data_IF_941619920200
#
_entry.id   IF_941619920200
#
_cell.length_a   1.000
_cell.length_b   1.000
_cell.length_c   1.000
_cell.angle_alpha   90.00
_cell.angle_beta   90.00
_cell.angle_gamma   90.00
#
_symmetry.space_group_name_H-M   'P 1'
#
loop_
_entity.id
_entity.type
_entity.pdbx_description
1 polymer ?
#
# COMPACT_ATOMS: atom_id res chain seq x y z
N UNK A 1 -2.92 35.00 -10.44
CA UNK A 1 -2.67 33.32 -11.22
C UNK A 1 -1.32 33.37 -11.05
N UNK A 2 -0.46 32.26 -11.03
CA UNK A 2 0.89 32.14 -12.19
C UNK A 2 0.73 32.01 -13.39
N UNK A 3 2.06 32.33 -14.06
CA UNK A 3 2.00 32.08 -15.47
C UNK A 3 1.25 31.14 -15.77
N UNK A 4 0.12 31.60 -16.77
CA UNK A 4 -0.69 30.58 -17.53
C UNK A 4 0.23 29.73 -18.41
N UNK A 5 1.42 30.15 -18.84
CA UNK A 5 2.18 29.04 -20.11
C UNK A 5 3.34 27.91 -18.99
N UNK A 6 3.20 28.96 -17.57
CA UNK A 6 4.04 27.70 -16.96
C UNK A 6 2.77 26.66 -15.70
N UNK A 7 1.59 26.93 -15.90
CA UNK A 7 0.76 25.90 -15.87
C UNK A 7 0.59 25.10 -16.93
N UNK A 8 0.58 25.37 -18.17
CA UNK A 8 0.58 24.77 -19.57
C UNK A 8 1.67 23.78 -19.21
N UNK A 9 2.48 23.98 -19.29
CA UNK A 9 3.89 23.59 -19.15
C UNK A 9 4.22 22.03 -18.39
N UNK A 10 3.43 22.20 -17.10
CA UNK A 10 2.69 21.13 -16.23
C UNK A 10 2.00 20.11 -16.05
N UNK A 11 0.78 20.56 -17.41
CA UNK A 11 0.21 19.70 -17.28
C UNK A 11 0.19 18.89 -18.64
N UNK A 12 -0.02 17.43 -18.32
CA UNK A 12 -0.27 16.34 -19.08
C UNK A 12 -1.37 16.47 -20.59
N UNK A 13 -1.07 15.73 -21.35
CA UNK A 13 -2.22 16.17 -22.79
C UNK A 13 -3.75 16.02 -22.17
N UNK A 14 -4.47 16.46 -22.81
CA UNK A 14 -5.91 16.12 -22.39
C UNK A 14 -6.26 14.63 -23.32
N UNK A 15 -5.39 14.48 -24.25
CA UNK A 15 -5.79 13.19 -25.30
C UNK A 15 -5.17 11.82 -24.40
N UNK A 16 -3.93 12.32 -23.04
CA UNK A 16 -3.86 11.10 -22.30
C UNK A 16 -5.15 10.60 -20.80
N UNK A 17 -6.04 11.59 -21.48
CA UNK A 17 -7.31 11.11 -20.61
C UNK A 17 -7.67 12.62 -19.87
N UNK A 18 -9.34 13.25 -19.83
CA UNK A 18 -9.42 14.27 -19.33
C UNK A 18 -9.13 14.31 -17.24
N UNK A 19 -9.38 13.04 -16.96
CA UNK A 19 -9.52 12.63 -15.20
C UNK A 19 -7.91 13.33 -14.14
N UNK A 20 -6.82 12.64 -15.64
CA UNK A 20 -4.87 13.35 -15.40
C UNK A 20 -5.08 14.38 -15.36
N UNK A 21 -5.73 14.83 -16.15
CA UNK A 21 -5.59 16.33 -16.82
C UNK A 21 -6.40 17.42 -15.79
N UNK A 22 -7.49 16.94 -14.88
CA UNK A 22 -8.50 17.79 -14.18
C UNK A 22 -7.35 17.27 -12.46
N UNK A 23 -6.30 16.59 -12.28
CA UNK A 23 -5.74 16.01 -11.05
C UNK A 23 -4.50 17.14 -11.14
N UNK A 24 -4.28 17.25 -12.50
CA UNK A 24 -2.71 18.02 -12.51
C UNK A 24 -2.99 19.27 -12.48
N UNK A 25 -4.07 19.91 -13.23
CA UNK A 25 -5.22 21.08 -13.04
C UNK A 25 -5.14 21.36 -11.22
N UNK A 26 -5.80 20.56 -10.75
CA UNK A 26 -5.95 20.68 -9.14
C UNK A 26 -5.07 21.03 -8.38
N UNK A 27 -3.85 20.45 -8.70
CA UNK A 27 -2.67 20.12 -8.20
C UNK A 27 -1.80 21.13 -8.22
N UNK A 28 -1.66 21.76 -9.32
CA UNK A 28 -1.36 23.13 -9.90
C UNK A 28 -2.10 24.45 -9.29
N UNK A 29 -2.78 24.06 -9.36
CA UNK A 29 -3.80 25.41 -8.55
C UNK A 29 -3.74 25.27 -7.03
N UNK A 30 -3.21 24.08 -6.61
CA UNK A 30 -2.96 23.72 -4.87
C UNK A 30 -2.93 25.40 -4.13
N UNK A 31 -3.58 25.48 -3.46
CA UNK A 31 -3.45 26.75 -2.27
C UNK A 31 -4.09 27.91 -3.27
N UNK A 32 -4.84 27.88 -4.23
CA UNK A 32 -5.15 28.82 -4.55
C UNK A 32 -6.51 28.54 -4.53
N UNK A 33 -7.76 29.66 -4.92
CA UNK A 33 -8.97 29.13 -5.57
C UNK A 33 -9.29 29.83 -6.89
N UNK A 34 -9.11 28.90 -8.10
CA UNK A 34 -9.14 29.21 -9.36
C UNK A 34 -10.88 29.47 -9.52
N UNK A 35 -10.49 30.40 -10.82
CA UNK A 35 -11.59 30.99 -10.84
C UNK A 35 -12.15 30.55 -12.62
N UNK A 36 -13.59 30.41 -13.25
CA UNK A 36 -13.94 30.28 -14.71
C UNK A 36 -13.01 30.71 -15.44
N UNK A 37 -12.17 32.62 -15.18
CA UNK A 37 -11.52 32.75 -16.17
C UNK A 37 -10.41 32.16 -16.25
N UNK A 38 -9.61 31.67 -15.45
CA UNK A 38 -8.75 31.20 -15.19
C UNK A 38 -8.57 29.58 -15.82
N UNK A 39 -9.77 28.94 -15.67
CA UNK A 39 -9.84 27.96 -16.45
C UNK A 39 -10.54 27.88 -17.88
N UNK A 40 -10.98 28.79 -18.31
CA UNK A 40 -10.95 29.24 -19.31
C UNK A 40 -9.26 28.93 -20.15
N UNK A 41 -8.84 29.95 -19.66
CA UNK A 41 -7.58 30.71 -20.41
C UNK A 41 -6.98 29.53 -20.52
N UNK A 42 -6.71 28.06 -19.47
CA UNK A 42 -5.85 26.95 -19.48
C UNK A 42 -6.71 26.09 -20.40
N UNK A 43 -7.78 25.89 -20.31
CA UNK A 43 -8.36 24.77 -21.26
C UNK A 43 -8.50 24.72 -23.09
N UNK A 44 -8.60 26.53 -23.11
CA UNK A 44 -8.35 27.12 -24.11
C UNK A 44 -6.98 26.90 -25.00
N UNK A 45 -5.83 27.01 -23.98
CA UNK A 45 -4.62 27.38 -23.98
C UNK A 45 -4.19 25.67 -24.41
N UNK A 46 -4.77 24.33 -23.79
CA UNK A 46 -4.43 23.15 -23.94
C UNK A 46 -5.64 22.48 -25.28
N UNK A 47 -6.42 22.93 -25.63
CA UNK A 47 -7.22 22.51 -26.51
C UNK A 47 -7.31 23.99 -27.79
N UNK A 48 -8.75 24.45 -27.81
CA UNK A 48 -9.14 25.32 -28.60
C UNK A 48 -10.25 26.56 -28.54
N UNK A 49 -10.51 27.70 -29.19
CA UNK A 49 -11.42 28.26 -28.31
C UNK A 49 -12.77 27.71 -28.98
N UNK A 50 -12.74 27.00 -29.90
CA UNK A 50 -14.06 25.91 -29.98
C UNK A 50 -13.96 25.04 -29.22
N UNK A 51 -13.32 24.09 -29.22
CA UNK A 51 -13.27 23.06 -27.80
C UNK A 51 -14.22 23.65 -26.73
N UNK A 52 -13.58 24.99 -26.17
CA UNK A 52 -14.06 25.86 -24.87
C UNK A 52 -15.43 26.35 -25.13
N UNK A 53 -16.14 26.44 -26.55
CA UNK A 53 -16.98 26.60 -26.79
C UNK A 53 -18.16 25.91 -26.59
N UNK A 54 -18.05 24.78 -26.91
CA UNK A 54 -18.65 23.51 -27.05
C UNK A 54 -18.73 23.05 -25.42
N UNK A 55 -18.09 22.88 -24.90
CA UNK A 55 -17.73 22.74 -23.50
C UNK A 55 -18.94 23.58 -22.53
N UNK A 56 -18.57 24.90 -22.60
CA UNK A 56 -19.33 26.11 -22.38
C UNK A 56 -20.77 25.56 -22.41
N UNK A 57 -20.82 25.55 -23.78
CA UNK A 57 -22.58 25.41 -24.28
C UNK A 57 -22.91 24.09 -23.68
N UNK A 58 -21.97 23.43 -23.71
CA UNK A 58 -23.06 21.95 -22.83
C UNK A 58 -23.15 22.01 -21.75
N UNK A 59 -22.97 22.87 -20.88
CA UNK A 59 -22.91 23.37 -19.16
C UNK A 59 -24.00 24.77 -19.15
N UNK A 60 -24.10 25.37 -20.73
CA UNK A 60 -24.75 26.89 -19.74
C UNK A 60 -24.08 27.56 -19.26
N UNK A 61 -22.25 27.55 -19.47
CA UNK A 61 -21.34 28.55 -18.63
C UNK A 61 -20.86 29.80 -19.15
N UNK A 62 -20.86 29.98 -20.67
CA UNK A 62 -20.54 31.32 -20.86
C UNK A 62 -21.15 32.51 -20.36
N UNK A 63 -21.91 32.71 -19.94
CA UNK A 63 -22.86 34.02 -19.45
C UNK A 63 -21.98 34.07 -17.79
N UNK A 64 -21.13 33.22 -17.44
CA UNK A 64 -20.62 33.19 -15.98
C UNK A 64 -19.32 34.01 -16.07
N UNK A 65 -19.01 35.40 -15.24
CA UNK A 65 -18.60 36.11 -14.51
C UNK A 65 -16.63 35.39 -14.94
N UNK A 66 -15.58 36.20 -15.27
CA UNK A 66 -14.03 35.17 -15.52
C UNK A 66 -13.59 35.19 -13.68
N UNK A 67 -14.22 36.05 -12.81
CA UNK A 67 -13.60 36.05 -11.37
C UNK A 67 -14.93 34.93 -10.43
N UNK A 68 -15.57 33.97 -11.13
CA UNK A 68 -16.52 33.41 -10.14
C UNK A 68 -15.73 32.15 -9.63
N UNK A 69 -15.93 31.68 -8.82
CA UNK A 69 -15.12 30.49 -8.27
C UNK A 69 -15.40 29.20 -9.20
N UNK A 70 -14.31 28.79 -9.64
CA UNK A 70 -14.66 27.21 -10.38
C UNK A 70 -15.59 26.26 -9.69
N UNK A 71 -15.19 26.04 -8.57
CA UNK A 71 -16.06 25.17 -7.52
C UNK A 71 -17.51 24.96 -8.22
N UNK A 72 -17.99 25.92 -7.83
CA UNK A 72 -19.45 26.19 -8.35
C UNK A 72 -20.28 25.36 -9.57
N UNK A 73 -18.94 25.05 -10.79
CA UNK A 73 -19.42 24.49 -11.66
C UNK A 73 -18.08 23.41 -12.11
N UNK A 74 -17.42 22.57 -10.97
CA UNK A 74 -16.74 21.73 -11.19
C UNK A 74 -17.48 20.18 -11.37
N UNK A 75 -18.71 20.47 -10.82
CA UNK A 75 -19.55 19.24 -11.43
C UNK A 75 -20.31 19.25 -12.15
N UNK A 76 -20.11 20.17 -12.90
CA UNK A 76 -20.75 20.38 -14.52
C UNK A 76 -19.63 20.10 -15.64
N UNK A 77 -18.70 20.54 -15.28
CA UNK A 77 -17.70 20.92 -16.07
C UNK A 77 -16.85 19.57 -16.39
N UNK A 78 -16.95 19.00 -15.11
CA UNK A 78 -15.90 17.75 -14.76
C UNK A 78 -16.22 16.25 -15.34
N UNK A 79 -17.22 16.11 -15.62
CA UNK A 79 -18.17 14.83 -16.22
C UNK A 79 -17.67 15.00 -18.02
N UNK A 80 -18.08 16.53 -18.07
CA UNK A 80 -18.10 16.61 -19.60
C UNK A 80 -16.51 16.58 -19.92
N UNK A 81 -15.50 17.14 -19.66
CA UNK A 81 -14.24 16.86 -19.64
C UNK A 81 -13.85 15.38 -19.77
N UNK A 82 -14.00 14.54 -18.85
CA UNK A 82 -14.14 12.81 -19.14
C UNK A 82 -14.78 12.29 -19.78
N UNK A 83 -15.88 12.87 -20.41
CA UNK A 83 -16.70 11.97 -21.64
C UNK A 83 -16.09 12.10 -22.86
N UNK A 84 -15.34 13.64 -22.87
CA UNK A 84 -14.54 14.17 -23.92
C UNK A 84 -13.19 13.29 -24.30
N UNK A 85 -12.83 13.30 -23.05
CA UNK A 85 -11.42 12.62 -23.20
C UNK A 85 -10.95 11.80 -21.93
N UNK A 86 -11.85 10.18 -22.42
CA UNK A 86 -11.38 9.32 -21.75
C UNK A 86 -10.33 8.78 -21.19
N UNK A 87 -9.73 8.15 -20.47
CA UNK A 87 -8.66 7.47 -20.32
C UNK A 87 -8.51 6.28 -20.91
N UNK A 88 -7.77 5.53 -21.52
CA UNK A 88 -7.24 4.44 -22.08
C UNK A 88 -7.38 3.06 -20.33
N UNK A 89 -8.13 2.67 -19.91
CA UNK A 89 -8.47 1.32 -19.23
C UNK A 89 -8.00 -0.05 -19.21
N UNK A 90 -7.22 -0.26 -21.13
CA UNK A 90 -6.87 -1.40 -21.32
C UNK A 90 -6.12 -1.75 -20.83
N UNK A 91 -4.73 -0.66 -20.83
CA UNK A 91 -3.67 -1.02 -19.94
C UNK A 91 -2.99 -2.24 -19.57
N UNK A 92 -1.94 -3.03 -19.76
CA UNK A 92 -1.70 -4.61 -18.99
C UNK A 92 -1.27 -4.07 -18.12
N UNK A 93 -0.75 -3.22 -17.39
CA UNK A 93 -0.32 -2.62 -16.36
C UNK A 93 -1.39 -2.30 -15.73
N UNK A 94 -2.68 -2.38 -15.67
CA UNK A 94 -3.27 -2.25 -14.59
C UNK A 94 -3.79 -3.31 -14.48
N UNK A 95 -4.09 -4.59 -15.69
CA UNK A 95 -5.01 -5.66 -15.61
C UNK A 95 -4.04 -6.97 -14.17
N UNK A 96 -3.11 -7.02 -14.70
CA UNK A 96 -2.24 -7.64 -14.03
C UNK A 96 -1.37 -7.37 -13.26
N UNK A 97 -1.29 -6.48 -11.87
CA UNK A 97 -0.69 -6.67 -10.98
C UNK A 97 -0.63 -7.60 -9.42
N UNK A 98 0.81 -7.97 -10.00
CA UNK A 98 0.89 -9.24 -8.44
C UNK A 98 1.19 -8.60 -7.59
N UNK A 99 1.12 -9.22 -6.22
CA UNK A 99 2.03 -9.17 -5.21
C UNK A 99 3.37 -9.67 -5.29
N UNK A 100 4.40 -8.47 -4.63
CA UNK A 100 5.74 -8.73 -4.86
C UNK A 100 6.50 -10.05 -3.49
N UNK A 101 7.69 -10.40 -3.65
CA UNK A 101 7.75 -11.44 -3.06
C UNK A 101 7.67 -11.02 -1.48
N UNK A 102 7.16 -11.34 -0.61
CA UNK A 102 7.42 -10.84 0.73
C UNK A 102 6.58 -9.41 0.90
N UNK A 103 5.99 -9.56 -0.02
CA UNK A 103 5.06 -8.43 0.42
C UNK A 103 3.43 -8.55 1.06
N UNK A 104 3.12 -7.63 1.89
CA UNK A 104 1.81 -7.73 2.91
C UNK A 104 0.85 -7.28 2.31
N UNK A 105 -0.28 -8.19 2.23
CA UNK A 105 -1.63 -7.76 1.17
C UNK A 105 -1.87 -6.31 1.67
N UNK A 106 -2.09 -5.64 2.79
CA UNK A 106 -2.24 -4.17 2.96
C UNK A 106 -1.57 -3.59 2.15
N UNK A 107 -0.20 -3.79 2.03
CA UNK A 107 0.47 -3.14 1.49
C UNK A 107 0.88 -3.00 -0.39
N UNK A 108 0.17 -4.35 -0.69
CA UNK A 108 -0.13 -5.06 -1.91
C UNK A 108 -1.33 -3.61 -2.18
N UNK A 109 -2.22 -3.89 -1.58
CA UNK A 109 -3.90 -3.10 -1.90
C UNK A 109 -2.94 -1.66 -1.71
N UNK A 110 -2.64 -0.81 -0.98
CA UNK A 110 -2.23 0.81 -1.45
C UNK A 110 -1.60 0.32 -2.21
N UNK A 111 -0.15 -0.45 -2.75
CA UNK A 111 0.41 0.15 -4.02
C UNK A 111 -0.71 -0.31 -5.14
N UNK A 112 -1.52 -1.26 -5.30
CA UNK A 112 -2.32 -1.23 -6.43
C UNK A 112 -3.44 -0.34 -6.69
N UNK A 113 -4.03 0.42 -5.64
CA UNK A 113 -4.90 1.57 -5.41
C UNK A 113 -4.20 2.38 -5.91
N UNK A 114 -2.56 3.22 -5.39
CA UNK A 114 -2.21 4.18 -5.48
C UNK A 114 -1.68 4.38 -7.42
N UNK A 115 -1.09 2.97 -7.73
CA UNK A 115 -0.75 2.93 -9.36
C UNK A 115 -2.70 3.78 -10.01
N UNK A 116 -3.40 3.01 -9.79
CA UNK A 116 -4.31 2.96 -10.36
C UNK A 116 -5.08 4.44 -10.50
N UNK A 117 -5.18 5.08 -8.99
CA UNK A 117 -5.16 6.48 -8.87
C UNK A 117 -4.20 7.30 -9.51
N UNK A 118 -3.08 6.88 -9.94
CA UNK A 118 -1.72 7.68 -10.82
C UNK A 118 -2.14 7.70 -12.51
N UNK A 119 -2.65 6.11 -12.87
CA UNK A 119 -2.95 5.86 -14.27
C UNK A 119 -3.92 6.15 -14.45
N UNK A 120 -5.28 6.77 -13.44
CA UNK A 120 -6.37 7.12 -14.42
C UNK A 120 -7.38 8.32 -14.04
N UNK A 121 -6.13 9.30 -12.95
CA UNK A 121 -6.58 10.66 -12.22
C UNK A 121 -7.58 10.66 -11.51
N UNK A 122 -7.91 9.26 -10.99
CA UNK A 122 -8.83 8.70 -10.13
C UNK A 122 -9.06 7.90 -9.19
N UNK A 123 -9.61 7.82 -7.98
CA UNK A 123 -9.23 6.74 -6.69
C UNK A 123 -10.21 5.73 -7.36
N UNK A 124 -10.27 4.67 -7.76
CA UNK A 124 -10.66 3.19 -8.48
C UNK A 124 -12.06 3.12 -7.44
N UNK A 125 -11.99 3.31 -5.89
CA UNK A 125 -13.25 3.22 -5.24
C UNK A 125 -14.31 4.47 -5.44
N UNK A 126 -13.58 5.72 -6.02
CA UNK A 126 -14.92 6.70 -6.45
C UNK A 126 -16.12 6.17 -7.44
N UNK A 127 -15.85 5.53 -8.44
CA UNK A 127 -17.13 4.87 -9.03
C UNK A 127 -17.19 3.88 -9.25
N UNK A 128 -18.32 3.36 -9.43
CA UNK A 128 -18.83 1.22 -9.71
C UNK A 128 -18.27 0.85 -11.02
N UNK A 129 -17.86 1.64 -11.84
CA UNK A 129 -17.51 1.29 -12.60
C UNK A 129 -15.92 0.86 -13.26
N UNK A 130 -15.10 1.88 -12.40
CA UNK A 130 -13.70 1.96 -11.48
C UNK A 130 -13.64 0.77 -11.04
N UNK A 131 -14.59 0.55 -9.62
CA UNK A 131 -14.51 -0.04 -8.66
C UNK A 131 -14.56 -1.74 -9.07
N UNK A 132 -15.45 -1.68 -10.22
CA UNK A 132 -15.45 -3.32 -10.74
C UNK A 132 -14.67 -3.64 -11.26
N UNK A 133 -14.13 -3.02 -12.14
CA UNK A 133 -13.02 -2.86 -12.88
C UNK A 133 -11.46 -3.02 -12.11
N UNK A 134 -10.96 -2.55 -10.94
CA UNK A 134 -9.93 -2.36 -10.49
C UNK A 134 -10.60 -4.01 -9.37
N UNK A 135 -11.79 -4.19 -8.47
CA UNK A 135 -11.92 -5.61 -8.39
C UNK A 135 -11.51 -6.81 -9.03
N UNK A 136 -11.78 -6.58 -10.53
CA UNK A 136 -11.14 -7.49 -11.58
C UNK A 136 -9.83 -7.68 -11.74
N UNK A 137 -9.37 -6.55 -11.94
CA UNK A 137 -7.53 -6.74 -11.72
C UNK A 137 -7.19 -7.41 -10.65
N UNK A 138 -7.22 -6.77 -9.02
CA UNK A 138 -6.75 -7.30 -8.05
C UNK A 138 -6.93 -9.27 -8.16
N UNK A 139 -8.35 -9.45 -8.38
CA UNK A 139 -8.42 -11.09 -8.44
C UNK A 139 -8.00 -11.77 -9.39
N UNK A 140 -7.48 -10.98 -10.73
CA UNK A 140 -6.83 -11.51 -11.87
C UNK A 140 -5.62 -12.00 -11.42
N UNK A 141 -5.23 -10.75 -10.87
CA UNK A 141 -3.18 -10.49 -10.58
C UNK A 141 -3.78 -11.49 -9.43
N UNK A 142 -4.16 -12.14 -8.46
CA UNK A 142 -3.92 -13.27 -7.49
C UNK A 142 -3.80 -14.87 -8.06
N UNK A 143 -2.94 -15.77 -7.22
CA UNK A 143 -2.85 -17.35 -7.66
C UNK A 143 -4.39 -17.72 -7.50
N UNK A 144 -3.99 -18.96 -8.14
CA UNK A 144 -5.33 -19.65 -8.04
C UNK A 144 -5.80 -20.22 -7.21
N UNK A 145 -5.10 -20.28 -6.20
CA UNK A 145 -5.64 -20.98 -4.69
C UNK A 145 -5.83 -19.73 -3.78
N UNK A 146 -5.76 -18.39 -4.16
CA UNK A 146 -6.01 -16.97 -3.10
C UNK A 146 -7.30 -17.03 -4.08
N UNK A 147 -7.59 -17.04 -5.51
CA UNK A 147 -8.66 -16.56 -6.13
C UNK A 147 -9.92 -17.72 -5.64
N UNK A 148 -9.54 -18.73 -5.91
CA UNK A 148 -10.89 -19.56 -5.03
C UNK A 148 -11.47 -19.97 -3.94
N UNK A 149 -10.60 -19.16 -2.77
CA UNK A 149 -10.35 -18.85 -1.45
C UNK A 149 -11.54 -17.75 -1.37
N UNK A 150 -11.46 -16.50 -2.28
CA UNK A 150 -12.09 -15.69 -2.61
C UNK A 150 -13.24 -15.91 -3.16
N UNK A 151 -13.29 -16.42 -4.06
CA UNK A 151 -14.66 -17.00 -4.59
C UNK A 151 -15.61 -17.81 -3.71
N UNK A 152 -15.07 -18.62 -2.83
CA UNK A 152 -15.98 -19.18 -1.75
C UNK A 152 -16.70 -17.82 -0.60
N UNK A 153 -15.96 -16.70 -0.66
CA UNK A 153 -16.56 -15.54 0.10
C UNK A 153 -18.06 -15.23 -0.41
N UNK A 154 -19.09 -15.60 0.46
CA UNK A 154 -20.37 -15.42 -0.13
C UNK A 154 -20.83 -13.96 -0.27
N UNK A 155 -21.15 -13.37 -1.16
CA UNK A 155 -21.56 -11.96 -1.71
C UNK A 155 -19.80 -10.95 -1.75
N UNK A 156 -18.97 -11.43 -1.96
CA UNK A 156 -17.69 -10.64 -2.26
C UNK A 156 -17.68 -9.21 -3.06
N UNK A 157 -18.80 -9.44 -3.77
CA UNK A 157 -19.04 -8.63 -5.60
C UNK A 157 -19.20 -7.23 -4.36
N UNK A 158 -20.32 -7.42 -3.51
CA UNK A 158 -21.37 -6.52 -2.85
C UNK A 158 -20.48 -5.68 -1.77
N UNK A 159 -19.68 -6.54 -0.94
CA UNK A 159 -19.20 -5.64 -0.48
C UNK A 159 -18.41 -4.23 -0.69
N UNK A 160 -18.37 -3.61 0.00
CA UNK A 160 -17.39 -2.23 0.18
C UNK A 160 -15.94 -2.39 0.33
N UNK A 161 -15.13 -1.06 -0.29
CA UNK A 161 -13.54 -1.57 -0.38
C UNK A 161 -12.84 -1.97 1.11
N UNK A 162 -13.30 -1.47 2.30
CA UNK A 162 -12.96 -1.61 3.16
C UNK A 162 -12.97 -3.67 3.62
N UNK A 163 -13.86 -4.06 3.67
CA UNK A 163 -14.75 -5.59 4.01
C UNK A 163 -14.06 -6.33 3.03
N UNK A 164 -14.16 -5.90 1.53
CA UNK A 164 -13.75 -6.76 0.18
C UNK A 164 -12.05 -6.69 0.71
N UNK A 165 -11.26 -5.44 1.01
CA UNK A 165 -9.74 -5.14 1.04
C UNK A 165 -9.50 -6.32 2.10
N UNK A 166 -10.26 -6.15 3.62
CA UNK A 166 -9.52 -6.95 4.59
C UNK A 166 -9.91 -8.68 3.94
N UNK A 167 -10.67 -8.93 3.26
CA UNK A 167 -11.08 -10.27 3.13
C UNK A 167 -9.52 -10.66 2.02
N UNK A 168 -9.60 -9.89 0.74
CA UNK A 168 -8.51 -9.95 0.04
C UNK A 168 -6.76 -9.86 0.76
N UNK A 169 -6.45 -8.97 1.72
CA UNK A 169 -5.39 -9.01 2.93
C UNK A 169 -5.08 -10.38 3.32
N UNK A 170 -6.41 -10.49 3.65
CA UNK A 170 -6.48 -12.13 4.47
C UNK A 170 -6.00 -13.22 4.16
N UNK A 171 -6.57 -13.75 2.69
CA UNK A 171 -5.98 -14.24 2.33
C UNK A 171 -4.62 -14.07 1.39
N UNK A 172 -4.13 -13.20 0.81
CA UNK A 172 -2.05 -12.89 0.76
C UNK A 172 -1.47 -12.91 1.97
N UNK A 173 -2.05 -12.61 2.48
CA UNK A 173 -1.40 -12.91 4.34
C UNK A 173 -1.29 -14.29 4.81
N UNK A 174 -1.90 -14.75 4.24
CA UNK A 174 -1.99 -16.73 4.55
C UNK A 174 -1.81 -16.98 3.66
N UNK A 175 -1.63 -16.97 2.55
CA UNK A 175 -1.07 -18.28 1.20
C UNK A 175 0.33 -17.83 1.47
N UNK A 176 1.22 -16.16 1.68
CA UNK A 176 2.54 -16.13 2.32
C UNK A 176 3.09 -16.59 3.29
N UNK A 177 2.69 -17.14 4.62
CA UNK A 177 2.49 -17.86 5.00
C UNK A 177 2.46 -19.22 5.06
N UNK A 178 1.37 -19.94 4.84
CA UNK A 178 1.60 -21.42 4.42
C UNK A 178 2.57 -21.46 3.46
N UNK A 179 3.16 -20.84 2.36
CA UNK A 179 4.11 -20.88 1.57
C UNK A 179 5.78 -21.01 2.11
N UNK A 180 5.92 -19.99 3.40
CA UNK A 180 6.83 -19.50 4.22
C UNK A 180 7.31 -21.23 5.34
N UNK A 181 6.00 -21.72 5.06
CA UNK A 181 5.83 -23.05 6.16
C UNK A 181 6.50 -24.47 5.26
N UNK A 182 5.45 -24.18 4.46
CA UNK A 182 6.19 -25.13 2.99
C UNK A 182 7.83 -25.05 2.94
N UNK A 183 8.70 -24.13 2.36
CA UNK A 183 9.42 -23.45 2.55
C UNK A 183 10.54 -24.17 3.33
N UNK A 184 9.97 -23.90 4.72
CA UNK A 184 10.96 -24.06 5.87
C UNK A 184 10.69 -25.41 6.16
N UNK A 185 9.73 -26.77 6.30
CA UNK A 185 9.68 -28.20 5.91
C UNK A 185 10.40 -28.29 4.55
N UNK A 186 10.77 -28.28 3.56
CA UNK A 186 11.15 -28.48 2.17
C UNK A 186 12.36 -28.41 2.70
N UNK A 187 13.52 -27.25 3.87
CA UNK A 187 14.36 -27.08 4.13
C UNK A 187 14.75 -28.48 4.98
N UNK A 188 14.16 -28.34 6.23
CA UNK A 188 14.47 -29.47 6.87
C UNK A 188 14.46 -30.77 6.65
N UNK A 189 13.62 -30.97 5.63
CA UNK A 189 13.49 -32.81 5.00
C UNK A 189 15.15 -32.82 4.07
N UNK A 190 15.42 -31.44 3.40
CA UNK A 190 16.67 -32.22 2.77
C UNK A 190 17.80 -31.91 3.49
N UNK A 191 17.81 -31.44 5.08
CA UNK A 191 18.77 -31.40 5.35
C UNK A 191 18.64 -32.85 6.32
N UNK A 192 17.61 -32.99 6.63
CA UNK A 192 17.42 -34.53 6.89
C UNK A 192 17.82 -35.70 6.15
N UNK A 193 17.69 -35.25 4.68
CA UNK A 193 18.10 -36.23 3.60
C UNK A 193 19.25 -35.95 3.15
N UNK A 194 19.70 -35.18 3.25
CA UNK A 194 21.51 -34.68 3.20
C UNK A 194 22.24 -35.69 4.20
N UNK A 195 22.07 -35.62 5.76
CA UNK A 195 22.34 -36.07 7.30
C UNK A 195 22.36 -37.89 6.83
N UNK A 196 21.34 -38.34 5.90
CA UNK A 196 21.31 -39.75 5.71
C UNK A 196 22.26 -40.13 4.97
N UNK A 197 22.48 -39.14 3.77
CA UNK A 197 23.34 -39.43 2.60
C UNK A 197 24.54 -39.58 3.00
N UNK A 198 25.17 -38.37 4.09
CA UNK A 198 26.46 -38.39 5.05
C UNK A 198 26.58 -39.75 5.56
N UNK A 199 25.54 -40.02 6.30
CA UNK A 199 25.30 -41.46 7.33
C UNK A 199 25.70 -42.78 6.40
N UNK A 200 25.11 -42.78 5.19
CA UNK A 200 25.28 -43.99 4.48
C UNK A 200 26.89 -43.73 3.87
N UNK A 201 27.34 -42.59 3.21
CA UNK A 201 28.67 -42.64 2.71
C UNK A 201 29.65 -43.24 3.68
N UNK A 202 29.61 -42.95 5.18
CA UNK A 202 30.17 -42.79 6.01
C UNK A 202 30.34 -44.44 6.82
N UNK A 203 29.41 -44.93 6.46
CA UNK A 203 28.83 -46.41 6.73
C UNK A 203 29.60 -47.30 5.77
N UNK A 204 29.71 -46.97 4.37
CA UNK A 204 30.61 -47.53 3.18
C UNK A 204 31.64 -46.99 3.54
N UNK A 205 32.38 -46.10 3.83
CA UNK A 205 33.75 -46.16 4.40
C UNK A 205 34.43 -46.81 4.94
N UNK A 206 33.66 -47.17 6.45
CA UNK A 206 33.96 -47.85 7.46
C UNK A 206 34.24 -49.07 6.82
N UNK A 207 33.25 -49.93 6.18
CA UNK A 207 33.05 -51.54 6.06
C UNK A 207 34.22 -51.45 4.78
N UNK A 208 34.49 -50.17 4.04
CA UNK A 208 35.47 -51.02 3.20
C UNK A 208 36.90 -50.66 3.58
N UNK A 209 37.05 -49.92 4.93
CA UNK A 209 38.24 -49.90 6.21
C UNK A 209 38.30 -51.28 6.90
N UNK A 210 37.30 -51.62 6.84
CA UNK A 210 37.25 -52.50 7.63
C UNK A 210 37.92 -54.31 6.77
N UNK A 211 37.31 -54.27 5.41
CA UNK A 211 37.36 -55.36 4.35
C UNK A 211 38.90 -55.63 4.17
N UNK A 212 39.42 -53.93 3.75
CA UNK A 212 40.86 -53.58 4.04
C UNK A 212 41.66 -54.24 4.80
N UNK A 213 41.62 -54.02 6.48
CA UNK A 213 42.00 -54.73 7.24
C UNK A 213 42.08 -56.09 7.61
N UNK A 214 41.15 -57.03 6.61
CA UNK A 214 41.59 -58.39 6.84
C UNK A 214 42.20 -58.79 5.67
N UNK A 215 42.43 -58.14 4.60
CA UNK A 215 43.30 -58.08 3.83
C UNK A 215 44.61 -58.09 4.00
N UNK A 216 45.66 -58.16 5.20
CA UNK A 216 46.92 -57.68 5.24
C UNK A 216 47.80 -58.62 5.32
N UNK A 217 48.74 -59.07 4.14
CA UNK A 217 49.76 -60.74 4.61
C UNK A 217 50.45 -60.37 5.51
N UNK A 218 50.58 -61.19 6.43
CA UNK A 218 51.82 -61.47 7.66
C UNK A 218 53.40 -60.73 7.36
N UNK A 219 53.88 -59.69 7.45
CA UNK A 219 54.91 -59.55 6.66
C UNK A 219 56.31 -59.93 8.06
N UNK A 220 56.92 -60.45 8.12
CA UNK A 220 57.83 -61.05 8.78
C UNK A 220 58.58 -59.94 9.51
N UNK A 221 58.97 -60.09 11.19
CA UNK A 221 59.70 -59.20 11.74
C UNK A 221 61.33 -59.27 10.64
N UNK A 222 62.55 -57.88 10.62
CA UNK A 222 63.62 -58.30 10.46
C UNK A 222 63.91 -56.77 11.87
N UNK A 223 65.36 -57.40 12.38
CA UNK A 223 65.54 -56.67 13.26
C UNK A 223 66.58 -55.66 13.17
N UNK A 224 66.90 -55.18 14.74
CA UNK A 224 67.39 -54.04 14.87
C UNK A 224 68.93 -53.60 14.68
N UNK A 225 69.61 -52.85 13.63
CA UNK A 225 70.86 -52.32 13.82
C UNK A 225 70.84 -51.12 13.06
N UNK A 226 71.91 -50.00 13.73
CA UNK A 226 72.50 -49.28 12.71
C UNK A 226 72.69 -47.34 12.79
N UNK A 227 73.29 -46.96 13.39
CA UNK A 227 73.04 -44.97 13.87
C UNK A 227 73.53 -44.68 12.22
N UNK A 228 73.00 -43.49 11.52
CA UNK A 228 73.29 -42.20 10.98
C UNK A 228 73.75 -42.10 9.82
N UNK A 229 73.90 -41.53 8.75
CA UNK A 229 73.67 -40.16 8.66
C UNK A 229 73.08 -39.23 7.46
N UNK A 230 72.67 -38.10 7.13
CA UNK A 230 72.86 -36.98 5.99
C UNK A 230 72.26 -37.41 4.48
N UNK A 231 71.18 -36.57 4.27
CA UNK A 231 71.91 -35.09 3.51
C UNK A 231 71.75 -35.36 1.79
N UNK A 232 71.02 -34.77 1.08
CA UNK A 232 70.01 -33.41 0.89
C UNK A 232 69.22 -33.58 0.09
N UNK A 233 67.90 -32.91 -0.11
CA UNK A 233 67.57 -31.69 -1.14
C UNK A 233 66.25 -31.69 -0.55
N UNK A 234 65.54 -30.63 -0.23
CA UNK A 234 65.07 -29.12 -0.77
C UNK A 234 63.96 -29.21 -1.31
N UNK A 235 62.85 -28.30 -1.19
CA UNK A 235 61.43 -27.88 -1.70
C UNK A 235 60.71 -27.55 -0.92
N UNK A 236 60.64 -25.72 -0.93
CA UNK A 236 60.19 -24.89 -0.47
C UNK A 236 58.77 -24.79 0.21
N UNK A 237 58.52 -24.04 1.52
CA UNK A 237 56.84 -23.36 1.72
C UNK A 237 56.69 -21.98 1.13
N UNK A 238 55.20 -21.88 1.34
CA UNK A 238 54.29 -21.80 2.24
C UNK A 238 52.83 -20.96 1.38
N UNK A 239 52.64 -20.64 1.91
CA UNK A 239 52.03 -20.59 3.40
C UNK A 239 50.44 -20.03 3.75
N UNK A 240 49.89 -20.31 4.96
CA UNK A 240 49.28 -19.56 5.71
C UNK A 240 48.73 -20.20 7.10
N UNK A 241 48.42 -19.35 8.06
CA UNK A 241 48.74 -19.40 9.31
C UNK A 241 47.36 -20.30 10.16
N UNK A 242 47.76 -21.00 11.50
CA UNK A 242 47.32 -21.02 12.63
C UNK A 242 46.51 -20.33 13.78
N UNK A 243 45.83 -20.14 14.37
CA UNK A 243 45.74 -20.21 15.66
C UNK A 243 43.91 -19.94 16.54
N UNK A 244 43.91 -21.11 16.85
CA UNK A 244 43.43 -20.83 18.19
C UNK A 244 44.00 -21.09 19.58
N UNK A 245 44.04 -20.10 20.71
CA UNK A 245 44.77 -20.86 21.80
C UNK A 245 44.27 -21.23 22.70
N UNK A 246 44.59 -21.30 24.03
CA UNK A 246 44.45 -22.35 24.69
C UNK A 246 44.12 -22.56 26.01
N UNK A 247 43.29 -22.90 26.93
CA UNK A 247 42.94 -23.57 28.40
C UNK A 247 42.25 -22.62 29.21
N UNK A 248 40.84 -22.72 29.86
CA UNK A 248 41.02 -22.77 30.92
C UNK A 248 39.50 -24.14 31.60
N UNK A 249 39.95 -24.39 32.70
CA UNK A 249 39.23 -25.52 33.41
C UNK A 249 38.29 -25.67 33.89
N UNK A 250 37.36 -26.45 34.58
CA UNK A 250 36.35 -26.48 35.65
C UNK A 250 34.69 -27.14 35.20
N UNK A 251 33.98 -27.91 35.95
CA UNK A 251 33.90 -28.84 36.69
C UNK A 251 32.86 -29.54 36.84
N UNK A 252 32.31 -30.94 36.81
CA UNK A 252 31.04 -31.29 37.14
C UNK A 252 29.82 -30.71 37.21
N UNK A 253 28.90 -31.59 36.35
CA UNK A 253 27.99 -32.84 36.89
C UNK A 253 26.86 -32.23 37.28
N UNK A 254 25.52 -33.33 37.64
CA UNK A 254 24.26 -32.94 36.10
C UNK A 254 23.20 -33.52 36.95
N UNK A 255 21.91 -33.55 35.88
CA UNK A 255 20.68 -34.16 36.11
C UNK A 255 19.71 -33.29 36.86
N UNK A 256 18.58 -33.01 35.64
CA UNK A 256 17.17 -33.02 36.29
C UNK A 256 15.93 -33.18 35.70
N UNK A 257 14.83 -34.05 35.90
CA UNK A 257 13.87 -34.31 34.81
C UNK A 257 12.37 -33.90 35.92
N UNK A 258 11.55 -33.53 34.74
CA UNK A 258 10.54 -33.20 34.38
C UNK A 258 9.65 -31.66 35.59
N UNK A 259 9.20 -31.00 34.71
CA UNK A 259 7.65 -31.07 34.59
C UNK A 259 6.95 -30.71 33.93
N UNK A 260 5.60 -31.47 33.29
CA UNK A 260 4.35 -30.44 32.56
C UNK A 260 3.84 -29.37 33.59
N UNK A 261 3.58 -27.89 33.70
CA UNK A 261 2.85 -27.51 33.69
C UNK A 261 2.68 -26.24 32.85
N UNK A 262 1.68 -25.58 32.02
CA UNK A 262 1.78 -24.61 30.98
C UNK A 262 1.39 -23.08 31.78
N UNK A 263 1.51 -21.97 30.81
CA UNK A 263 0.79 -20.93 30.99
C UNK A 263 0.97 -20.25 29.71
N UNK A 264 0.30 -19.68 28.74
CA UNK A 264 -0.52 -18.77 27.85
C UNK A 264 0.35 -17.84 28.32
N UNK A 265 1.44 -17.24 27.72
CA UNK A 265 2.18 -15.68 27.79
C UNK A 265 1.58 -14.96 26.07
N UNK A 266 0.36 -14.54 26.23
CA UNK A 266 -0.06 -13.26 25.52
C UNK A 266 0.85 -12.21 25.70
N UNK A 267 2.23 -12.06 24.68
CA UNK A 267 3.06 -11.30 24.51
C UNK A 267 2.71 -9.94 24.61
N UNK A 268 1.74 -8.53 25.12
CA UNK A 268 1.49 -7.52 24.82
C UNK A 268 2.61 -6.74 24.63
N UNK A 269 2.49 -6.62 23.97
CA UNK A 269 3.50 -5.23 23.29
C UNK A 269 3.49 -3.47 24.07
N UNK A 270 3.98 -3.71 25.19
CA UNK A 270 4.09 -2.55 25.47
C UNK A 270 4.99 -1.44 24.58
N UNK A 271 4.00 0.01 24.44
CA UNK A 271 4.65 0.54 23.20
C UNK A 271 3.87 1.89 23.18
N UNK A 272 4.24 2.92 24.18
CA UNK A 272 3.60 4.13 24.22
C UNK A 272 2.47 4.54 25.47
N UNK A 273 2.88 4.57 26.10
CA UNK A 273 1.55 5.94 27.13
C UNK A 273 1.20 6.69 26.59
N UNK A 274 -0.02 7.23 25.69
CA UNK A 274 -0.46 8.45 25.75
C UNK A 274 -1.38 8.52 26.69
N UNK A 275 -1.29 9.49 27.92
CA UNK A 275 -2.52 9.91 28.66
C UNK A 275 -3.76 10.48 27.81
N UNK A 276 -4.20 10.26 26.43
CA UNK A 276 -4.98 10.52 26.21
C UNK A 276 -6.06 9.16 25.87
N UNK A 277 -7.44 9.87 25.79
CA UNK A 277 -8.72 8.61 26.25
C UNK A 277 -9.10 7.77 24.88
N UNK A 278 -8.68 6.81 24.63
CA UNK A 278 -8.25 5.53 23.67
C UNK A 278 -9.96 5.70 22.45
N UNK A 279 -10.44 6.02 23.11
CA UNK A 279 -12.32 6.40 22.74
C UNK A 279 -12.54 7.74 21.70
N UNK A 280 -11.80 8.30 22.47
CA UNK A 280 -11.82 10.40 21.73
C UNK A 280 -10.51 11.08 21.32
N UNK A 281 -9.45 10.94 21.64
CA UNK A 281 -8.40 11.04 21.72
C UNK A 281 -7.95 12.43 22.92
N UNK A 282 -9.06 12.53 23.69
CA UNK A 282 -9.06 13.50 24.39
C UNK A 282 -7.82 13.51 25.78
N UNK A 283 -7.41 14.27 26.51
CA UNK A 283 -6.37 13.90 27.16
C UNK A 283 -7.10 14.18 28.78
N UNK A 284 -6.84 13.66 30.09
CA UNK A 284 -7.46 13.87 31.24
C UNK A 284 -8.92 12.97 31.79
N UNK A 285 -8.90 11.92 30.98
CA UNK A 285 -9.65 10.70 31.43
C UNK A 285 -9.59 9.92 30.65
N UNK A 286 -9.94 8.43 30.81
CA UNK A 286 -9.57 7.32 30.40
C UNK A 286 -10.81 6.62 29.40
N UNK A 287 -10.78 5.58 28.89
CA UNK A 287 -11.78 5.22 27.99
C UNK A 287 -12.86 4.90 28.84
N UNK A 288 -12.96 4.47 30.32
CA UNK A 288 -13.85 3.96 30.61
C UNK A 288 -14.91 5.34 31.45
N UNK A 289 -14.55 6.08 31.78
CA UNK A 289 -14.73 7.20 31.30
C UNK A 289 -15.03 8.83 30.32
N UNK A 290 -15.12 8.44 29.53
CA UNK A 290 -15.16 8.77 28.25
C UNK A 290 -16.43 9.62 28.54
N UNK A 291 -17.00 11.59 27.89
CA UNK A 291 -17.84 11.38 28.25
C UNK A 291 -19.27 11.12 27.06
N UNK A 292 -18.43 10.78 25.84
CA UNK A 292 -18.73 10.23 24.60
C UNK A 292 -19.63 8.92 24.96
N UNK A 293 -18.96 8.01 25.74
CA UNK A 293 -19.46 6.70 25.95
C UNK A 293 -20.94 7.01 26.81
N UNK A 294 -21.10 8.05 27.67
CA UNK A 294 -22.44 8.38 28.33
C UNK A 294 -23.37 9.44 27.67
N UNK A 295 -22.80 10.04 26.06
CA UNK A 295 -24.46 10.71 24.84
C UNK A 295 -24.43 11.81 25.90
N UNK A 296 -23.42 12.60 26.41
CA UNK A 296 -23.22 13.73 26.94
C UNK A 296 -22.26 14.38 25.88
N UNK A 297 -22.50 15.36 25.34
CA UNK A 297 -21.63 16.47 24.47
C UNK A 297 -21.30 17.32 25.70
N UNK A 298 -19.91 17.35 25.62
CA UNK A 298 -19.62 18.46 26.36
C UNK A 298 -19.61 19.57 25.70
N UNK A 299 -20.50 20.66 26.24
CA UNK A 299 -20.74 21.73 25.93
C UNK A 299 -19.31 22.88 26.25
N UNK A 300 -19.02 23.30 25.18
CA UNK A 300 -17.70 24.53 25.68
C UNK A 300 -18.05 25.36 26.57
N UNK A 301 -17.23 25.86 27.67
CA UNK A 301 -17.46 26.73 28.56
C UNK A 301 -18.31 27.78 28.27
N UNK A 302 -18.99 28.75 29.05
CA UNK A 302 -19.23 30.29 28.22
C UNK A 302 -18.35 31.12 28.02
N UNK A 303 -18.13 31.57 26.90
CA UNK A 303 -17.70 32.95 26.80
C UNK A 303 -18.48 34.25 27.36
N UNK A 304 -17.84 35.57 27.36
CA UNK A 304 -18.33 36.18 28.18
C UNK A 304 -19.74 37.46 27.04
N UNK A 305 -20.76 37.41 27.72
CA UNK A 305 -21.84 37.88 27.11
C UNK A 305 -22.05 38.92 26.55
N UNK A 306 -21.76 39.53 24.90
CA UNK A 306 -22.25 40.11 24.45
C UNK A 306 -23.80 40.45 24.33
N UNK A 307 -23.91 42.15 24.88
CA UNK A 307 -25.69 42.51 24.50
C UNK A 307 -25.84 42.75 22.67
N UNK A 308 -27.53 42.16 22.96
CA UNK A 308 -27.72 41.82 21.63
C UNK A 308 -28.36 43.25 20.97
N UNK A 309 -27.42 44.26 19.87
CA UNK A 309 -27.98 44.95 19.27
C UNK A 309 -28.99 45.04 18.57
N UNK A 310 -30.13 45.64 18.85
CA UNK A 310 -31.12 45.57 17.91
C UNK A 310 -30.66 46.63 16.90
N UNK A 311 -30.65 46.03 15.33
CA UNK A 311 -30.13 46.64 13.78
C UNK A 311 -31.70 46.02 13.05
N UNK A 312 -32.71 46.93 13.04
CA UNK A 312 -33.36 47.63 12.11
C UNK A 312 -32.98 46.68 10.46
N UNK A 313 -33.51 46.12 10.33
CA UNK A 313 -34.02 45.90 8.67
C UNK A 313 -34.50 46.59 7.98
N UNK A 314 -34.12 47.57 6.79
CA UNK A 314 -35.04 48.28 6.04
C UNK A 314 -36.07 47.73 5.23
N UNK A 315 -37.01 48.05 5.43
CA UNK A 315 -38.14 47.56 4.30
C UNK A 315 -38.17 47.33 2.87
N UNK A 316 -38.91 46.35 2.45
CA UNK A 316 -38.89 46.21 1.01
C UNK A 316 -39.40 47.17 0.73
N UNK A 317 -39.03 47.76 -1.14
CA UNK A 317 -40.05 48.50 -1.61
C UNK A 317 -41.05 48.31 -2.14
N UNK A 318 -42.45 47.91 -2.29
CA UNK A 318 -43.65 47.10 -2.70
C UNK A 318 -43.61 47.91 -4.33
N UNK A 319 -43.80 46.98 -5.32
CA UNK A 319 -43.65 47.10 -6.87
C UNK A 319 -45.69 47.51 -6.44
N UNK A 320 -46.18 48.75 -7.42
CA UNK A 320 -47.11 49.11 -7.24
C UNK A 320 -47.68 48.71 -8.89
N UNK A 321 -48.69 48.02 -9.04
CA UNK A 321 -48.85 48.08 -10.82
C UNK A 321 -50.12 48.93 -11.34
N UNK A 322 -48.91 49.58 -11.90
CA UNK A 322 -49.40 50.68 -12.80
C UNK A 322 -50.11 49.76 -14.18
N UNK A 323 -51.24 50.50 -14.56
CA UNK A 323 -51.70 50.14 -15.70
C UNK A 323 -51.16 50.89 -16.90
N UNK A 324 -50.91 50.61 -17.67
CA UNK A 324 -50.75 51.09 -19.62
C UNK A 324 -52.06 50.64 -20.19
N UNK A 325 -52.49 51.71 -20.46
CA UNK A 325 -53.69 51.46 -21.83
C UNK A 325 -53.17 50.57 -22.84
N UNK A 326 -53.98 50.49 -23.91
CA UNK A 326 -53.17 50.86 -25.12
C UNK A 326 -53.49 52.04 -25.73
N UNK A 327 -53.46 52.60 -27.20
CA UNK A 327 -54.14 52.35 -28.17
C UNK A 327 -53.49 51.52 -29.37
N UNK A 328 -54.55 50.74 -29.93
CA UNK A 328 -53.94 50.45 -31.66
C UNK A 328 -53.93 51.56 -32.61
N UNK A 329 -53.06 51.35 -33.63
CA UNK A 329 -53.35 52.51 -34.85
C UNK A 329 -52.80 51.68 -36.05
N UNK A 330 -53.99 51.41 -36.89
CA UNK A 330 -53.55 50.89 -38.20
C UNK A 330 -53.11 51.72 -39.22
N UNK A 331 -51.91 51.35 -39.65
CA UNK A 331 -51.42 51.96 -41.43
C UNK A 331 -50.74 50.83 -41.60
#
# INVERSE_FOLDING_TARGET
MQDTQLIKQKLPDLSAGGSLWIKAFLEACSGMVPTMGDFRRVYCACTSWGALTELEGSVASFGVPDDTPLERWVYALWPRIRERFPVNMESVELNNIPPLEGERGSVYLARVRELWGSKIGVDPVYDRPTWMMFKSAVLKSQTEQVRKQLECVVGLDRLDYDLWGDHVVHFIDKQEKDRQTEKQEMVSLEAQLNKAKLKDLRDKVNQIKEKSVVQMPQIMEMPKTGKQQEVLVQGEWGPNNNQVQYYQNHQYSPRGRGTRLGRKERGYKKGYKSDACFLCGLMGHWAKECPIRFGVPMQQGPGPAFPPQHYLSPPFPQLTPEETTHPITDS
#
